data_IF_800116880773
#
_entry.id   IF_800116880773
#
_cell.length_a   1.000
_cell.length_b   1.000
_cell.length_c   1.000
_cell.angle_alpha   90.00
_cell.angle_beta   90.00
_cell.angle_gamma   90.00
#
_symmetry.space_group_name_H-M   'P 1'
#
loop_
_entity.id
_entity.type
_entity.pdbx_description
1 polymer ?
#
# COMPACT_ATOMS: atom_id res chain seq x y z
N UNK A 1 -34.07 0.43 -7.15
CA UNK A 1 -33.81 1.04 -5.64
C UNK A 1 -31.77 1.38 -6.68
N UNK A 2 -31.50 2.13 -6.87
CA UNK A 2 -30.18 2.56 -7.12
C UNK A 2 -29.44 3.24 -6.65
N UNK A 3 -28.59 2.70 -5.33
CA UNK A 3 -27.57 3.72 -4.62
C UNK A 3 -25.98 3.38 -5.13
N UNK A 4 -25.81 3.39 -6.06
CA UNK A 4 -23.87 3.76 -5.83
C UNK A 4 -23.74 4.48 -5.75
N UNK A 5 -23.71 4.80 -4.74
CA UNK A 5 -22.91 6.07 -4.11
C UNK A 5 -21.42 5.78 -4.10
N UNK A 6 -20.78 6.56 -4.36
CA UNK A 6 -19.31 6.64 -4.71
C UNK A 6 -19.06 7.27 -3.19
N UNK A 7 -19.09 5.68 -2.44
CA UNK A 7 -18.39 5.56 -0.97
C UNK A 7 -16.91 5.26 -1.38
N UNK A 8 -16.19 6.40 -0.47
CA UNK A 8 -14.37 6.04 -0.60
C UNK A 8 -14.74 4.85 0.72
N UNK A 9 -14.92 3.66 0.83
CA UNK A 9 -14.75 2.78 1.54
C UNK A 9 -13.17 3.01 2.48
N UNK A 10 -12.46 3.61 2.40
CA UNK A 10 -11.35 3.51 2.86
C UNK A 10 -11.01 4.98 3.36
N UNK A 11 -10.88 5.75 4.94
CA UNK A 11 -10.79 7.01 4.90
C UNK A 11 -10.00 8.18 4.72
N UNK A 12 -9.04 7.66 3.53
CA UNK A 12 -8.61 8.38 2.76
C UNK A 12 -7.56 7.76 1.42
N UNK A 13 -7.20 9.17 0.46
CA UNK A 13 -6.93 8.97 -0.92
C UNK A 13 -5.54 7.66 -0.73
N UNK A 14 -4.98 7.99 0.72
CA UNK A 14 -3.54 6.94 0.77
C UNK A 14 -3.77 5.61 1.33
N UNK A 15 -5.29 5.37 0.74
CA UNK A 15 -5.59 4.15 1.19
C UNK A 15 -6.37 3.18 0.40
N UNK A 16 -6.74 1.87 0.15
CA UNK A 16 -7.65 1.22 -0.83
C UNK A 16 -7.88 0.01 -0.07
N UNK A 17 -9.28 -0.29 -0.27
CA UNK A 17 -9.63 -1.71 -0.19
C UNK A 17 -9.30 -3.00 -0.47
N UNK A 18 -9.00 -3.99 0.85
CA UNK A 18 -8.44 -4.92 0.82
C UNK A 18 -9.46 -6.24 0.99
N UNK A 19 -9.75 -7.36 0.22
CA UNK A 19 -10.22 -8.26 0.85
C UNK A 19 -9.53 -9.55 1.52
N UNK A 20 -9.73 -9.72 2.23
CA UNK A 20 -8.36 -10.69 3.38
C UNK A 20 -8.66 -12.23 2.86
N UNK A 21 -7.98 -12.93 2.36
CA UNK A 21 -7.61 -13.67 1.73
C UNK A 21 -7.37 -15.19 2.61
N UNK A 22 -7.53 -16.42 2.81
CA UNK A 22 -7.41 -17.55 3.25
C UNK A 22 -5.90 -17.29 3.81
N UNK A 23 -6.14 -17.81 5.00
CA UNK A 23 -4.17 -17.33 5.90
C UNK A 23 -3.66 -16.27 5.83
N UNK A 24 -4.46 -14.98 5.29
CA UNK A 24 -3.92 -13.72 6.09
C UNK A 24 -4.28 -13.91 7.33
N UNK A 25 -3.03 -13.18 7.66
CA UNK A 25 -3.33 -12.31 8.97
C UNK A 25 -2.93 -10.94 9.10
N UNK A 26 -2.91 -10.36 10.33
CA UNK A 26 -2.48 -8.84 10.33
C UNK A 26 -1.34 -8.51 10.34
N UNK A 27 -0.48 -9.20 10.77
CA UNK A 27 1.32 -8.71 10.20
C UNK A 27 1.32 -9.22 8.32
N UNK A 28 1.22 -10.67 8.29
CA UNK A 28 1.28 -10.60 6.81
C UNK A 28 0.66 -9.41 6.13
N UNK A 29 -0.35 -9.04 6.06
CA UNK A 29 -1.18 -8.04 5.09
C UNK A 29 0.34 -6.39 5.63
N UNK A 30 0.07 -5.71 6.55
CA UNK A 30 1.00 -5.29 6.84
C UNK A 30 2.33 -4.81 6.68
N UNK A 31 2.85 -6.27 6.87
CA UNK A 31 4.14 -6.44 6.00
C UNK A 31 4.16 -6.54 4.33
N UNK A 32 2.86 -6.93 3.67
CA UNK A 32 2.55 -6.64 2.12
C UNK A 32 2.24 -5.61 1.64
N UNK A 33 1.78 -5.11 2.24
CA UNK A 33 1.91 -3.48 2.36
C UNK A 33 2.57 -2.09 3.03
N UNK A 34 3.55 -2.88 3.25
CA UNK A 34 4.45 -1.43 3.33
C UNK A 34 4.49 -0.70 4.97
N UNK A 35 3.84 -1.39 6.08
CA UNK A 35 2.83 -0.85 6.99
C UNK A 35 3.09 -1.73 8.37
N UNK A 36 3.12 -1.38 9.47
CA UNK A 36 2.85 -2.52 10.57
C UNK A 36 1.87 -2.42 11.26
N UNK A 37 1.57 -3.53 12.21
CA UNK A 37 0.36 -3.54 12.97
C UNK A 37 -0.36 -2.35 13.52
N UNK A 38 0.05 -1.32 13.83
CA UNK A 38 -0.05 -0.18 14.92
C UNK A 38 -0.82 0.53 13.82
N UNK A 39 -0.41 0.70 12.39
CA UNK A 39 -0.66 1.67 11.44
C UNK A 39 -2.08 1.14 10.67
N UNK A 40 -2.21 -0.48 10.74
CA UNK A 40 -3.04 -1.16 9.94
C UNK A 40 -4.46 -1.29 10.85
N UNK A 41 -4.04 -0.83 11.91
CA UNK A 41 -5.15 -0.95 13.14
C UNK A 41 -5.68 0.40 12.90
N UNK A 42 -4.80 1.16 12.74
CA UNK A 42 -5.92 2.93 12.84
C UNK A 42 -6.35 3.26 11.39
N UNK A 43 -5.96 2.91 11.23
CA UNK A 43 -6.32 2.62 9.12
C UNK A 43 -7.79 1.65 9.30
N UNK A 44 -8.00 0.92 10.67
CA UNK A 44 -9.45 -0.14 10.70
C UNK A 44 -10.15 0.00 12.12
N UNK A 45 -10.28 0.71 12.77
CA UNK A 45 -10.08 0.87 14.15
C UNK A 45 -11.10 -0.40 14.98
N UNK A 46 -11.85 -1.23 14.31
CA UNK A 46 -13.03 -2.07 14.78
C UNK A 46 -12.32 -3.25 14.54
N UNK A 47 -10.72 -3.38 14.21
CA UNK A 47 -9.81 -4.56 14.36
C UNK A 47 -9.54 -4.51 15.91
N UNK A 48 -9.51 -3.63 16.59
CA UNK A 48 -9.35 -3.54 18.22
C UNK A 48 -10.67 -4.01 18.67
N UNK A 49 -11.58 -4.50 18.51
CA UNK A 49 -12.87 -5.26 19.18
C UNK A 49 -13.15 -6.64 18.33
N UNK A 50 -12.37 -6.91 17.29
CA UNK A 50 -12.90 -8.32 16.49
C UNK A 50 -11.68 -8.42 15.84
N UNK A 51 -11.38 -10.05 15.78
CA UNK A 51 -10.48 -10.51 14.52
C UNK A 51 -10.76 -10.73 13.76
N UNK A 52 -9.37 -10.73 13.26
CA UNK A 52 -9.72 -10.71 10.91
C UNK A 52 -10.46 -11.73 10.79
N UNK A 53 -11.24 -11.45 9.87
CA UNK A 53 -11.88 -13.06 9.18
C UNK A 53 -11.55 -12.83 7.72
N UNK A 54 -12.01 -14.31 6.94
CA UNK A 54 -11.51 -14.27 5.50
C UNK A 54 -13.12 -13.47 5.02
N UNK A 55 -12.52 -13.05 3.71
CA UNK A 55 -14.04 -12.46 3.16
C UNK A 55 -14.31 -10.99 3.81
N UNK A 56 -13.35 -10.61 4.71
CA UNK A 56 -13.77 -9.37 5.30
C UNK A 56 -12.84 -8.53 4.36
N UNK A 57 -13.80 -7.19 4.17
CA UNK A 57 -12.77 -5.77 3.42
C UNK A 57 -12.26 -5.39 4.60
N UNK A 58 -10.75 -4.85 4.28
CA UNK A 58 -10.50 -3.98 5.47
C UNK A 58 -9.62 -2.80 4.19
N UNK A 59 -9.43 -1.40 5.04
CA UNK A 59 -8.28 -0.79 3.82
C UNK A 59 -6.55 -1.17 4.82
N UNK A 60 -6.06 -1.54 3.51
CA UNK A 60 -4.29 -1.07 3.77
C UNK A 60 -4.13 -0.01 2.65
N UNK A 61 -3.04 0.77 3.10
CA UNK A 61 -2.23 1.99 2.67
C UNK A 61 -2.28 1.59 0.84
N UNK A 62 -2.44 2.48 0.13
CA UNK A 62 -2.45 2.33 -1.29
C UNK A 62 -0.82 2.44 -1.29
N UNK A 63 -0.12 1.74 -1.82
CA UNK A 63 1.31 1.56 -2.45
C UNK A 63 1.07 2.66 -3.71
N UNK A 64 1.69 3.97 -3.35
CA UNK A 64 1.63 4.68 -5.35
C UNK A 64 2.14 3.94 -6.45
N UNK A 65 1.49 3.61 -7.35
CA UNK A 65 1.95 3.02 -8.35
C UNK A 65 3.01 3.79 -8.98
N UNK A 66 4.10 3.24 -9.56
CA UNK A 66 5.16 3.47 -10.00
C UNK A 66 4.95 4.35 -11.41
N UNK A 67 5.44 5.27 -11.60
CA UNK A 67 4.52 6.25 -12.87
C UNK A 67 5.18 5.54 -13.89
N UNK A 68 4.66 5.55 -15.26
CA UNK A 68 5.58 4.68 -16.53
C UNK A 68 6.61 5.98 -16.24
N UNK A 69 7.71 5.71 -16.55
CA UNK A 69 9.14 6.07 -17.15
C UNK A 69 9.17 6.63 -18.26
N UNK A 70 8.46 7.38 -18.98
CA UNK A 70 8.51 8.34 -20.38
C UNK A 70 9.84 8.53 -20.84
N UNK A 71 10.44 7.61 -21.50
CA UNK A 71 12.07 7.65 -22.21
C UNK A 71 12.45 7.87 -20.90
N UNK A 72 12.92 7.07 -19.75
CA UNK A 72 13.93 6.86 -18.82
C UNK A 72 13.59 5.63 -18.21
N UNK A 73 14.42 5.43 -17.14
CA UNK A 73 14.66 3.62 -16.72
C UNK A 73 14.47 4.43 -14.51
N UNK A 74 14.10 3.55 -13.73
CA UNK A 74 14.35 3.99 -12.22
C UNK A 74 15.77 2.95 -12.62
N UNK A 75 16.57 4.01 -11.41
CA UNK A 75 17.93 3.29 -11.12
C UNK A 75 17.83 2.97 -9.49
N UNK A 76 18.16 2.01 -9.21
CA UNK A 76 18.92 1.62 -7.95
C UNK A 76 20.05 1.73 -7.23
N UNK A 77 20.16 2.72 -6.64
CA UNK A 77 21.55 3.10 -5.81
C UNK A 77 22.83 1.51 -5.57
N UNK A 78 23.37 1.63 -6.15
CA UNK A 78 24.51 0.32 -5.78
C UNK A 78 25.54 1.03 -4.94
N UNK A 79 26.25 0.40 -3.86
CA UNK A 79 27.29 0.70 -3.32
C UNK A 79 28.52 1.07 -4.44
N UNK A 80 28.95 2.41 -4.34
CA UNK A 80 30.15 2.79 -4.90
C UNK A 80 29.80 4.28 -6.00
N UNK A 81 27.79 4.06 -5.86
CA UNK A 81 27.30 5.57 -6.56
C UNK A 81 27.68 6.76 -5.74
N UNK A 82 27.71 7.94 -7.02
CA UNK A 82 26.99 9.14 -6.63
C UNK A 82 26.37 10.03 -7.42
N UNK A 83 25.79 10.76 -6.74
CA UNK A 83 24.86 11.41 -7.84
C UNK A 83 25.70 12.43 -9.20
N UNK A 84 26.71 12.45 -8.87
CA UNK A 84 27.74 12.83 -10.03
C UNK A 84 28.07 11.86 -10.88
N UNK A 85 28.58 10.55 -10.89
CA UNK A 85 28.69 9.57 -11.64
C UNK A 85 27.04 9.00 -12.67
N UNK A 86 26.26 9.11 -11.46
CA UNK A 86 24.80 8.85 -12.05
C UNK A 86 24.41 9.74 -13.45
N UNK A 87 24.76 11.19 -12.61
CA UNK A 87 24.88 12.08 -13.49
C UNK A 87 25.43 12.21 -14.99
N UNK A 88 26.58 11.67 -14.81
CA UNK A 88 27.36 11.54 -15.94
C UNK A 88 27.01 10.21 -16.70
N UNK A 89 26.78 9.24 -16.08
CA UNK A 89 26.00 8.08 -16.89
C UNK A 89 24.44 8.39 -17.73
N UNK A 90 23.67 9.33 -17.46
CA UNK A 90 22.30 9.48 -17.58
C UNK A 90 22.00 10.93 -18.30
N UNK A 91 22.39 11.78 -17.79
CA UNK A 91 22.52 13.62 -18.21
C UNK A 91 23.01 13.65 -19.48
#
# INVERSE_FOLDING_TARGET
>A
MIYRQNQQLCPNIYSMPYEVRPGDTLNSIAARFGTNLVGLIELNPTLRLRSLTEGMTICVPRVPERPPCVNGAYYTIREGDSFYNIAQRYG
#
